data_IF_597425299677
#
_entry.id   IF_597425299677
#
_cell.length_a   1.000
_cell.length_b   1.000
_cell.length_c   1.000
_cell.angle_alpha   90.00
_cell.angle_beta   90.00
_cell.angle_gamma   90.00
#
_symmetry.space_group_name_H-M   'P 1'
#
loop_
_entity.id
_entity.type
_entity.pdbx_description
1 polymer ?
#
# COMPACT_ATOMS: atom_id res chain seq x y z
N UNK A 1 -22.03 30.45 -6.72
CA UNK A 1 -21.91 28.74 -5.05
C UNK A 1 -22.03 27.68 -6.50
N UNK A 2 -22.68 27.73 -7.46
CA UNK A 2 -22.93 26.73 -8.58
C UNK A 2 -21.83 26.61 -9.32
N UNK A 3 -21.33 27.24 -9.73
CA UNK A 3 -20.18 26.99 -10.70
C UNK A 3 -18.71 26.38 -9.96
N UNK A 4 -18.14 26.16 -8.99
CA UNK A 4 -17.75 25.35 -8.28
C UNK A 4 -17.57 23.91 -8.13
N UNK A 5 -18.70 23.35 -7.82
CA UNK A 5 -18.69 22.21 -7.94
C UNK A 5 -19.40 21.53 -8.95
N UNK A 6 -19.29 22.46 -10.63
CA UNK A 6 -19.06 21.86 -11.49
C UNK A 6 -17.97 21.89 -12.16
N UNK A 7 -17.19 23.03 -11.63
CA UNK A 7 -15.64 22.91 -12.29
C UNK A 7 -15.39 21.56 -11.23
N UNK A 8 -15.47 21.04 -10.34
CA UNK A 8 -14.45 20.22 -9.45
C UNK A 8 -14.30 18.37 -10.08
N UNK A 9 -16.02 18.61 -10.70
CA UNK A 9 -16.62 16.97 -11.24
C UNK A 9 -15.83 17.25 -12.84
N UNK A 10 -16.07 18.50 -13.23
CA UNK A 10 -15.02 18.51 -15.01
C UNK A 10 -13.78 17.83 -15.19
N UNK A 11 -13.11 18.80 -13.63
CA UNK A 11 -11.49 18.33 -13.22
C UNK A 11 -11.40 16.41 -13.30
N UNK A 12 -11.99 15.88 -12.43
CA UNK A 12 -12.07 14.61 -12.56
C UNK A 12 -12.23 13.86 -13.60
N UNK A 13 -13.51 14.72 -14.24
CA UNK A 13 -13.78 13.80 -15.83
C UNK A 13 -12.17 14.58 -16.84
N UNK A 14 -11.97 15.49 -16.61
CA UNK A 14 -10.57 15.61 -17.02
C UNK A 14 -9.66 14.93 -17.18
N UNK A 15 -8.74 14.43 -15.98
CA UNK A 15 -8.34 13.37 -15.59
C UNK A 15 -8.19 12.35 -16.04
N UNK A 16 -9.69 11.55 -16.15
CA UNK A 16 -10.15 10.44 -16.32
C UNK A 16 -9.98 10.39 -18.07
N UNK A 17 -10.93 11.34 -19.00
CA UNK A 17 -9.95 11.75 -20.13
C UNK A 17 -8.70 11.37 -20.41
N UNK A 18 -7.40 11.67 -19.89
CA UNK A 18 -6.53 11.91 -20.20
C UNK A 18 -5.24 10.39 -20.11
N UNK A 19 -6.08 9.64 -18.98
CA UNK A 19 -5.59 8.73 -18.63
C UNK A 19 -6.23 7.92 -19.36
N UNK A 20 -6.76 7.68 -20.29
CA UNK A 20 -7.39 6.57 -21.49
C UNK A 20 -8.85 6.08 -21.05
N UNK A 21 -9.35 6.27 -19.77
CA UNK A 21 -10.51 5.68 -19.05
C UNK A 21 -11.66 5.78 -20.07
N UNK A 22 -12.74 5.10 -20.54
CA UNK A 22 -13.74 5.63 -20.89
C UNK A 22 -14.93 6.00 -20.38
N UNK A 23 -15.04 7.45 -20.94
CA UNK A 23 -16.06 8.79 -20.64
C UNK A 23 -17.20 8.41 -21.56
N UNK A 24 -18.84 7.84 -21.07
CA UNK A 24 -19.81 8.23 -21.76
C UNK A 24 -19.96 8.91 -22.81
N UNK A 25 -20.63 9.27 -23.68
CA UNK A 25 -20.46 10.56 -25.18
C UNK A 25 -20.86 11.44 -24.90
N UNK A 26 -22.19 11.68 -23.47
CA UNK A 26 -22.68 13.01 -22.83
C UNK A 26 -21.75 13.61 -21.48
N UNK A 27 -20.26 12.36 -20.72
CA UNK A 27 -19.49 13.15 -20.14
C UNK A 27 -18.53 14.00 -21.06
N UNK A 28 -18.06 13.11 -22.14
CA UNK A 28 -17.26 13.44 -22.86
C UNK A 28 -17.50 15.12 -23.90
N UNK A 29 -18.83 15.24 -24.09
CA UNK A 29 -19.42 16.50 -24.76
C UNK A 29 -19.36 17.31 -23.52
N UNK A 30 -19.88 17.23 -22.04
CA UNK A 30 -20.22 18.10 -21.17
C UNK A 30 -18.30 18.51 -20.61
N UNK A 31 -17.44 17.88 -20.55
CA UNK A 31 -15.89 18.17 -20.34
C UNK A 31 -15.70 19.42 -21.67
N UNK A 32 -15.87 18.92 -23.07
CA UNK A 32 -15.53 19.49 -23.77
C UNK A 32 -16.21 21.27 -24.12
N UNK A 33 -17.84 20.88 -24.01
CA UNK A 33 -18.24 22.38 -23.18
C UNK A 33 -17.79 22.82 -22.17
N UNK A 34 -17.64 22.50 -21.17
CA UNK A 34 -16.99 23.40 -19.89
C UNK A 34 -15.70 23.82 -20.03
N UNK A 35 -14.65 22.79 -20.54
CA UNK A 35 -13.30 23.48 -21.00
C UNK A 35 -13.21 24.45 -22.23
N UNK A 36 -14.71 24.81 -22.82
CA UNK A 36 -14.61 25.63 -24.02
C UNK A 36 -14.99 27.18 -23.01
N UNK A 37 -14.94 27.18 -22.12
CA UNK A 37 -15.91 28.27 -21.27
C UNK A 37 -15.21 28.83 -19.53
N UNK A 38 -14.60 27.20 -19.52
CA UNK A 38 -13.74 27.93 -17.65
C UNK A 38 -12.08 27.72 -18.36
N UNK A 39 -12.21 28.88 -18.08
CA UNK A 39 -10.66 29.24 -18.39
C UNK A 39 -9.56 28.41 -17.42
N UNK A 40 -9.58 28.30 -16.23
CA UNK A 40 -9.42 27.37 -15.26
C UNK A 40 -8.84 25.92 -15.55
N UNK A 41 -10.18 25.23 -15.77
CA UNK A 41 -10.12 23.84 -16.62
C UNK A 41 -9.55 23.67 -17.92
N UNK A 42 -9.43 24.54 -18.68
CA UNK A 42 -8.72 24.96 -19.97
C UNK A 42 -7.14 24.53 -19.47
N UNK A 43 -6.51 25.45 -18.81
CA UNK A 43 -5.28 25.35 -17.72
C UNK A 43 -5.00 23.95 -17.34
N UNK A 44 -6.11 23.03 -16.51
CA UNK A 44 -5.71 21.95 -16.03
C UNK A 44 -5.63 20.61 -17.07
N UNK A 45 -6.57 20.59 -18.20
CA UNK A 45 -6.26 20.00 -19.05
C UNK A 45 -5.35 20.14 -20.16
N UNK A 46 -4.93 21.23 -20.11
CA UNK A 46 -3.19 21.26 -20.72
C UNK A 46 -2.16 20.91 -20.38
N UNK A 47 -2.07 21.26 -18.39
CA UNK A 47 -1.19 20.48 -17.46
C UNK A 47 -0.87 19.41 -17.48
N UNK A 48 -2.53 18.40 -17.40
CA UNK A 48 -2.50 16.94 -17.88
C UNK A 48 -1.91 16.39 -19.24
N UNK A 49 -2.29 17.30 -20.12
CA UNK A 49 -1.55 16.65 -21.37
C UNK A 49 -0.18 17.03 -21.84
N UNK A 50 0.22 18.12 -21.32
CA UNK A 50 1.69 18.20 -21.54
C UNK A 50 2.38 16.98 -20.28
N UNK A 51 1.66 16.74 -19.15
CA UNK A 51 2.45 15.49 -18.31
C UNK A 51 2.19 14.58 -19.01
N UNK A 52 1.58 14.06 -19.56
CA UNK A 52 1.51 12.53 -20.23
C UNK A 52 2.36 12.56 -21.15
N UNK A 53 2.48 13.38 -21.86
CA UNK A 53 3.24 13.15 -23.39
C UNK A 53 5.15 13.54 -22.98
N UNK A 54 4.74 14.00 -21.96
CA UNK A 54 6.28 13.72 -21.49
C UNK A 54 7.15 12.71 -20.82
N UNK A 55 6.07 11.72 -20.74
CA UNK A 55 6.49 10.14 -20.18
C UNK A 55 6.79 9.30 -21.22
N UNK A 56 7.94 8.73 -20.92
CA UNK A 56 8.78 7.69 -21.92
C UNK A 56 8.20 6.42 -21.11
N UNK A 57 7.36 6.11 -21.79
CA UNK A 57 6.58 4.46 -21.83
C UNK A 57 7.52 3.24 -22.48
N UNK A 58 8.23 3.11 -21.10
CA UNK A 58 9.14 1.27 -21.11
C UNK A 58 8.34 0.20 -20.62
N UNK A 59 7.84 -0.27 -21.71
CA UNK A 59 7.05 -1.95 -21.36
C UNK A 59 8.35 -3.00 -20.93
N UNK A 60 8.48 -3.27 -19.74
CA UNK A 60 9.42 -4.17 -19.59
C UNK A 60 8.70 -5.23 -19.05
N UNK A 61 8.36 -6.52 -19.40
CA UNK A 61 8.11 -8.06 -18.54
C UNK A 61 8.90 -8.29 -17.30
N UNK A 62 8.29 -8.53 -16.49
CA UNK A 62 9.14 -9.47 -15.45
C UNK A 62 8.60 -11.22 -15.74
N UNK A 63 9.26 -11.77 -15.54
CA UNK A 63 8.88 -13.30 -15.87
C UNK A 63 9.62 -14.58 -14.07
N UNK A 64 10.09 -13.92 -13.30
CA UNK A 64 10.07 -14.54 -12.18
C UNK A 64 9.33 -14.76 -11.63
N UNK A 65 9.91 -15.86 -10.16
CA UNK A 65 8.95 -16.27 -8.95
C UNK A 65 9.30 -15.66 -7.83
N UNK A 66 8.84 -14.86 -7.36
CA UNK A 66 9.12 -13.78 -6.07
C UNK A 66 8.90 -14.44 -5.12
N UNK A 67 8.03 -15.56 -4.56
CA UNK A 67 7.39 -16.18 -3.32
C UNK A 67 8.75 -16.38 -2.04
N UNK A 68 10.23 -16.81 -2.99
CA UNK A 68 11.34 -17.20 -1.94
C UNK A 68 11.84 -15.81 -0.94
N UNK A 69 12.05 -14.49 -1.88
CA UNK A 69 12.49 -13.37 -1.18
C UNK A 69 11.40 -12.86 -0.39
N UNK A 70 9.81 -12.94 -0.92
CA UNK A 70 8.77 -12.48 0.11
C UNK A 70 9.00 -13.18 1.25
N UNK A 71 9.06 -14.48 0.94
CA UNK A 71 9.04 -15.48 2.90
C UNK A 71 9.98 -15.08 3.73
N UNK A 72 11.57 -14.55 2.85
CA UNK A 72 12.65 -14.31 3.94
C UNK A 72 12.31 -12.98 4.58
N UNK A 73 11.54 -12.20 3.86
CA UNK A 73 11.36 -10.36 4.24
C UNK A 73 10.39 -10.55 6.03
N UNK A 74 9.47 -11.87 5.76
CA UNK A 74 7.95 -11.71 6.39
C UNK A 74 8.32 -12.51 7.84
N UNK A 75 9.80 -13.61 7.17
CA UNK A 75 10.20 -14.18 8.66
C UNK A 75 11.05 -13.06 9.53
N UNK A 76 11.53 -12.13 9.30
CA UNK A 76 12.12 -10.93 9.78
C UNK A 76 11.77 -10.12 10.73
N UNK A 77 10.05 -9.38 10.17
CA UNK A 77 8.69 -8.85 10.87
C UNK A 77 8.51 -9.18 12.11
N UNK A 78 8.87 -8.75 13.40
CA UNK A 78 8.09 -8.89 14.59
C UNK A 78 6.84 -8.13 14.43
N UNK A 79 5.57 -8.91 15.05
CA UNK A 79 4.67 -8.38 15.81
C UNK A 79 4.37 -6.82 15.73
N UNK A 80 3.97 -5.83 15.25
CA UNK A 80 3.63 -4.45 16.22
C UNK A 80 2.80 -4.34 16.81
N UNK A 81 2.45 -4.31 18.07
CA UNK A 81 1.56 -4.20 18.67
C UNK A 81 0.38 -3.22 18.42
N UNK A 82 -1.09 -4.05 18.64
CA UNK A 82 -2.17 -3.59 17.92
C UNK A 82 -2.75 -1.66 18.85
N UNK A 83 -1.83 -1.32 18.80
CA UNK A 83 -2.51 0.46 19.60
C UNK A 83 -2.01 1.38 18.04
N UNK A 84 -2.19 1.34 17.32
CA UNK A 84 -1.97 2.07 16.21
C UNK A 84 -3.11 2.21 15.18
N UNK A 85 -4.49 1.40 15.40
CA UNK A 85 -5.56 2.01 14.65
C UNK A 85 -6.51 2.93 15.21
N UNK A 86 -6.21 3.72 16.66
CA UNK A 86 -6.93 4.58 17.01
C UNK A 86 -5.79 5.86 17.71
N UNK A 87 -5.24 7.40 16.93
CA UNK A 87 -5.56 8.66 17.42
C UNK A 87 -4.93 9.05 16.48
N UNK A 88 -5.50 9.73 16.13
CA UNK A 88 -4.92 11.61 16.00
C UNK A 88 -5.06 11.90 17.18
N UNK A 89 -3.82 12.66 17.20
CA UNK A 89 -3.57 13.81 17.95
C UNK A 89 -2.16 13.21 19.00
N UNK A 90 -1.30 14.17 18.62
CA UNK A 90 -0.50 14.47 19.67
C UNK A 90 1.13 13.56 19.47
N UNK A 91 1.52 13.38 19.10
CA UNK A 91 3.10 13.18 19.11
C UNK A 91 4.31 14.19 19.32
N UNK A 92 4.25 15.38 20.43
CA UNK A 92 5.21 15.99 20.63
C UNK A 92 6.88 15.34 21.20
N UNK A 93 7.68 15.52 20.88
CA UNK A 93 9.27 14.77 21.32
C UNK A 93 8.96 13.73 21.84
N UNK A 94 10.49 13.28 21.28
CA UNK A 94 11.60 13.52 22.09
C UNK A 94 12.84 12.50 20.84
N UNK A 95 13.90 13.34 20.48
CA UNK A 95 14.97 13.44 19.90
C UNK A 95 16.12 12.69 21.13
N UNK A 96 16.95 12.03 20.90
CA UNK A 96 18.50 11.64 21.46
C UNK A 96 18.50 11.07 22.64
N UNK A 97 18.94 9.84 22.06
CA UNK A 97 19.59 9.24 23.19
C UNK A 97 20.64 7.77 22.37
N UNK A 98 21.56 8.02 21.68
CA UNK A 98 22.72 7.10 21.35
C UNK A 98 23.52 7.71 22.52
N UNK A 99 23.70 7.14 23.41
CA UNK A 99 25.24 7.66 24.44
C UNK A 99 25.61 6.03 24.79
N UNK A 100 26.18 5.15 24.77
CA UNK A 100 26.42 4.02 25.58
C UNK A 100 28.07 4.99 25.89
N UNK A 101 28.47 5.18 26.90
CA UNK A 101 29.58 5.22 27.62
C UNK A 101 29.55 5.67 29.14
N UNK A 102 30.45 4.52 29.73
CA UNK A 102 30.78 4.17 30.72
C UNK A 102 31.61 5.22 32.01
N UNK A 103 31.44 5.70 32.84
CA UNK A 103 32.07 6.79 33.72
C UNK A 103 33.42 6.82 33.39
N UNK A 104 33.89 8.02 33.30
CA UNK A 104 35.30 8.35 34.22
C UNK A 104 35.38 10.10 33.79
N UNK A 105 35.76 11.06 34.86
CA UNK A 105 36.09 12.21 34.99
C UNK A 105 36.65 13.05 34.39
N UNK A 106 36.43 14.18 34.13
CA UNK A 106 37.06 15.78 33.91
C UNK A 106 38.46 15.83 32.88
N UNK A 107 38.07 16.39 32.09
CA UNK A 107 39.04 17.66 31.73
C UNK A 107 38.24 18.70 30.38
N UNK A 108 38.44 19.98 30.63
CA UNK A 108 37.89 20.98 29.96
C UNK A 108 38.19 21.76 28.92
N UNK A 109 36.99 22.18 28.29
CA UNK A 109 37.39 23.02 26.99
C UNK A 109 37.60 22.42 25.95
N UNK A 110 36.71 21.78 24.86
CA UNK A 110 36.65 21.91 23.48
C UNK A 110 35.13 22.35 23.30
N UNK A 111 35.63 23.73 22.75
CA UNK A 111 34.10 24.20 21.99
C UNK A 111 34.05 23.32 20.47
N UNK A 112 33.80 22.09 20.59
CA UNK A 112 33.36 21.82 19.12
C UNK A 112 32.28 22.01 18.83
N UNK A 113 31.72 23.68 18.29
CA UNK A 113 30.76 23.75 17.02
C UNK A 113 30.97 22.85 16.12
N UNK A 114 29.87 21.83 16.25
CA UNK A 114 29.97 20.53 15.09
C UNK A 114 29.08 21.38 13.93
N UNK A 115 30.02 22.18 13.29
CA UNK A 115 29.53 22.74 11.84
C UNK A 115 28.17 21.83 11.56
N UNK A 116 27.20 21.92 11.69
CA UNK A 116 26.39 21.44 10.42
C UNK A 116 26.33 21.63 9.31
N UNK A 117 26.54 20.74 8.94
CA UNK A 117 26.60 21.20 7.15
C UNK A 117 25.03 22.07 6.49
N UNK A 118 25.47 23.14 5.82
CA UNK A 118 24.36 23.39 5.50
C UNK A 118 23.10 22.88 4.84
N UNK A 119 21.95 22.61 5.15
CA UNK A 119 20.66 21.57 4.69
C UNK A 119 20.51 21.73 3.42
N UNK A 120 21.01 20.72 2.72
CA UNK A 120 21.06 20.20 0.96
C UNK A 120 19.19 20.88 1.01
N UNK A 121 19.65 21.00 -0.17
CA UNK A 121 17.95 21.40 -0.74
C UNK A 121 16.72 20.19 -0.66
N UNK A 122 17.41 19.01 -0.91
CA UNK A 122 16.34 17.77 -1.20
C UNK A 122 16.04 17.87 1.10
N UNK A 123 17.23 17.44 1.94
CA UNK A 123 16.62 18.02 3.28
C UNK A 123 15.45 18.77 3.67
N UNK A 124 15.96 20.15 2.79
CA UNK A 124 14.66 20.87 3.21
C UNK A 124 13.36 20.24 3.14
N UNK A 125 13.21 20.22 1.43
CA UNK A 125 12.28 19.65 0.91
C UNK A 125 11.72 18.40 2.02
N UNK A 126 11.85 17.25 2.39
CA UNK A 126 11.82 16.01 3.25
C UNK A 126 11.15 16.84 4.75
N UNK A 127 11.41 18.33 5.38
CA UNK A 127 11.06 18.63 6.26
C UNK A 127 9.71 19.54 5.90
N UNK A 128 9.97 20.09 4.50
CA UNK A 128 8.60 20.67 4.04
C UNK A 128 7.60 19.83 3.70
N UNK A 129 7.56 18.79 3.29
CA UNK A 129 7.03 17.82 2.83
C UNK A 129 5.99 17.37 3.89
N UNK A 130 7.01 16.61 5.22
CA UNK A 130 6.27 16.66 6.08
C UNK A 130 5.35 17.46 6.93
N UNK A 131 5.95 18.28 7.02
CA UNK A 131 5.15 20.10 7.23
C UNK A 131 3.34 19.42 6.59
N UNK A 132 3.50 19.95 5.09
CA UNK A 132 2.83 19.69 4.16
C UNK A 132 1.90 18.36 4.71
N UNK A 133 2.24 17.27 4.72
CA UNK A 133 1.72 16.12 5.18
C UNK A 133 0.87 15.89 6.17
N UNK A 134 1.70 16.41 7.40
CA UNK A 134 0.91 16.91 8.69
C UNK A 134 -0.47 17.81 8.46
N UNK A 135 -0.24 19.15 7.76
CA UNK A 135 -2.04 19.72 7.17
C UNK A 135 -2.56 19.32 5.99
N UNK A 136 -2.13 17.91 5.91
CA UNK A 136 -3.25 16.90 4.91
C UNK A 136 -2.88 17.22 3.63
N UNK A 137 -1.94 18.18 3.39
CA UNK A 137 -1.90 18.71 1.83
C UNK A 137 -1.09 17.85 0.79
N UNK A 138 -1.25 16.76 0.77
CA UNK A 138 -1.09 15.44 0.79
C UNK A 138 -0.08 15.50 -1.13
N UNK A 139 -0.88 16.18 -1.78
CA UNK A 139 -0.23 16.42 -3.55
C UNK A 139 0.94 17.24 -3.37
N UNK A 140 0.49 18.29 -2.52
CA UNK A 140 2.11 19.53 -2.21
C UNK A 140 3.38 18.58 -2.08
N UNK A 141 3.23 18.26 -0.66
CA UNK A 141 3.98 17.14 -0.21
C UNK A 141 4.91 16.61 -1.16
N UNK A 142 3.82 15.58 -2.07
CA UNK A 142 4.42 14.85 -3.19
C UNK A 142 5.44 15.53 -4.12
N UNK A 143 4.52 17.31 -4.65
CA UNK A 143 5.53 17.79 -5.39
C UNK A 143 6.50 18.11 -4.89
N UNK A 144 6.60 18.75 -3.88
CA UNK A 144 8.10 19.43 -2.84
C UNK A 144 8.88 18.32 -3.12
N UNK A 145 8.87 17.49 -2.96
CA UNK A 145 10.11 16.30 -2.61
C UNK A 145 10.21 15.86 -4.46
N UNK A 146 9.38 15.64 -5.45
CA UNK A 146 9.63 14.92 -6.42
C UNK A 146 10.29 16.53 -7.33
N UNK A 147 10.28 17.39 -6.74
CA UNK A 147 11.04 19.02 -7.73
C UNK A 147 12.35 18.75 -7.15
N UNK A 148 12.54 18.54 -5.75
CA UNK A 148 13.54 18.84 -4.84
C UNK A 148 14.72 17.34 -5.55
N UNK A 149 14.25 16.17 -5.81
CA UNK A 149 15.04 15.47 -6.02
C UNK A 149 15.16 15.60 -7.77
N UNK A 150 14.39 16.09 -8.43
CA UNK A 150 14.71 16.61 -10.04
C UNK A 150 15.61 17.90 -10.12
N UNK A 151 15.76 18.67 -9.12
CA UNK A 151 16.42 19.42 -8.78
C UNK A 151 18.11 19.08 -9.05
N UNK A 152 18.46 17.82 -7.92
CA UNK A 152 19.58 17.33 -6.76
C UNK A 152 19.53 15.84 -6.78
N UNK A 153 19.34 15.19 -8.08
CA UNK A 153 19.30 13.61 -8.20
C UNK A 153 20.47 13.03 -7.44
N UNK A 154 21.53 13.83 -7.26
CA UNK A 154 22.84 12.73 -6.90
C UNK A 154 22.75 13.45 -5.24
N UNK A 155 21.78 14.10 -4.74
CA UNK A 155 22.06 13.85 -3.45
C UNK A 155 21.72 13.31 -2.29
N UNK A 156 22.74 13.07 -1.15
CA UNK A 156 22.98 11.65 -0.41
C UNK A 156 20.82 11.48 0.18
N UNK A 157 20.18 12.33 0.35
CA UNK A 157 19.18 12.19 0.94
C UNK A 157 17.53 12.18 -0.72
N UNK A 158 18.00 11.74 -1.42
CA UNK A 158 17.39 12.01 -2.81
C UNK A 158 16.60 10.33 -2.90
N UNK A 159 17.20 9.33 -2.15
CA UNK A 159 16.29 7.85 -2.47
C UNK A 159 15.46 8.18 -1.33
N UNK A 160 15.71 8.78 -0.21
CA UNK A 160 15.04 8.96 1.13
C UNK A 160 13.38 9.79 0.70
N UNK A 161 13.59 10.85 -0.56
CA UNK A 161 12.80 11.73 -0.66
C UNK A 161 11.72 10.73 -1.53
N UNK A 162 12.87 9.99 -2.66
CA UNK A 162 11.77 9.20 -3.80
C UNK A 162 10.61 8.27 -2.98
N UNK A 163 11.58 7.54 -1.84
CA UNK A 163 10.52 6.22 -0.95
C UNK A 163 9.56 7.43 -0.52
N UNK A 164 9.84 8.20 0.31
CA UNK A 164 8.69 9.21 0.69
C UNK A 164 7.60 9.93 -0.37
N UNK A 165 7.83 9.81 -1.41
CA UNK A 165 6.90 10.53 -2.56
C UNK A 165 6.22 9.13 -2.81
N UNK A 166 6.84 8.25 -3.05
CA UNK A 166 6.23 6.93 -3.34
C UNK A 166 4.85 6.07 -2.66
N UNK A 167 5.74 6.67 -0.97
CA UNK A 167 4.57 6.58 0.08
C UNK A 167 3.35 7.27 0.16
N UNK A 168 3.60 8.54 -0.23
CA UNK A 168 2.06 9.20 -0.39
C UNK A 168 1.88 9.05 -1.21
N UNK A 169 2.14 8.88 -2.55
CA UNK A 169 1.39 8.67 -3.65
C UNK A 169 0.81 7.06 -3.47
N UNK A 170 1.00 6.57 -2.85
CA UNK A 170 0.50 4.84 -2.64
C UNK A 170 -0.77 5.23 -1.34
N UNK A 171 -0.17 5.45 -0.15
CA UNK A 171 -1.47 5.28 0.95
C UNK A 171 -1.97 6.65 1.09
N UNK A 172 -1.75 8.05 0.74
CA UNK A 172 -3.05 9.09 0.90
C UNK A 172 -3.28 9.49 -0.25
N UNK A 173 -2.62 9.01 -1.53
CA UNK A 173 -3.57 9.81 -2.93
C UNK A 173 -4.26 8.60 -3.22
N UNK A 174 -4.04 7.49 -3.28
CA UNK A 174 -4.22 6.11 -4.13
C UNK A 174 -3.80 6.59 -5.88
N UNK A 175 -2.58 7.05 -5.96
CA UNK A 175 -1.93 7.27 -7.48
C UNK A 175 -1.27 5.70 -7.52
N UNK A 176 -1.77 5.02 -7.74
CA UNK A 176 -1.29 3.38 -7.58
C UNK A 176 -0.14 3.48 -9.06
N UNK A 177 -0.21 3.77 -10.05
CA UNK A 177 0.80 3.90 -11.85
C UNK A 177 1.99 4.93 -10.93
N UNK A 178 1.39 5.69 -10.37
CA UNK A 178 2.96 6.88 -10.13
C UNK A 178 3.52 6.20 -8.92
N UNK A 179 2.72 5.26 -7.66
CA UNK A 179 3.61 4.92 -6.89
C UNK A 179 4.68 4.07 -7.29
N UNK A 180 3.88 3.35 -8.43
CA UNK A 180 4.80 2.00 -8.89
C UNK A 180 5.59 2.54 -9.72
N UNK A 181 5.40 3.38 -10.34
CA UNK A 181 6.78 4.43 -11.41
C UNK A 181 7.74 4.97 -10.42
N UNK A 182 7.54 4.92 -9.23
CA UNK A 182 8.17 5.85 -8.07
C UNK A 182 9.41 4.54 -7.26
N UNK A 183 8.56 3.37 -7.13
CA UNK A 183 8.97 2.34 -6.41
C UNK A 183 9.49 1.36 -7.36
N UNK A 184 9.52 1.30 -8.69
CA UNK A 184 10.20 1.23 -9.95
C UNK A 184 11.73 2.00 -9.94
N UNK A 185 11.64 3.20 -9.72
CA UNK A 185 12.78 3.80 -9.83
C UNK A 185 13.66 4.03 -8.87
N UNK A 186 13.22 3.87 -7.47
CA UNK A 186 13.61 3.38 -6.15
C UNK A 186 14.90 2.36 -6.21
N UNK A 187 13.67 1.60 -6.55
CA UNK A 187 14.78 0.12 -6.88
C UNK A 187 15.51 -0.28 -7.74
N UNK A 188 16.02 0.78 -8.78
CA UNK A 188 16.99 0.76 -9.65
C UNK A 188 18.15 1.34 -9.81
N UNK A 189 17.20 2.47 -8.88
CA UNK A 189 18.40 3.71 -8.98
C UNK A 189 18.93 4.17 -7.48
N UNK A 190 17.99 3.49 -6.17
CA UNK A 190 18.13 3.96 -5.48
C UNK A 190 18.21 2.73 -4.52
N UNK A 191 18.61 1.02 -4.74
CA UNK A 191 18.81 0.04 -4.15
C UNK A 191 19.12 0.29 -2.90
N UNK A 192 19.73 1.09 -2.21
CA UNK A 192 20.10 0.44 -0.99
C UNK A 192 19.26 0.99 0.27
N UNK A 193 18.40 2.26 -0.09
CA UNK A 193 17.70 2.89 0.41
C UNK A 193 16.53 2.04 0.12
N UNK A 194 15.88 1.66 -1.05
CA UNK A 194 14.80 0.78 -1.11
C UNK A 194 14.50 -0.34 -0.22
N UNK A 195 15.72 -1.46 -0.25
CA UNK A 195 15.96 -2.43 0.31
C UNK A 195 15.92 -2.25 1.81
N UNK A 196 16.56 -1.02 2.24
CA UNK A 196 16.38 -1.05 3.82
C UNK A 196 14.75 -0.55 4.15
N UNK A 197 13.91 -0.56 3.63
CA UNK A 197 12.84 -0.19 3.62
C UNK A 197 11.92 -1.01 3.38
N UNK A 198 11.30 -1.89 4.45
CA UNK A 198 10.55 -2.95 4.63
C UNK A 198 9.12 -2.87 4.04
N UNK A 199 8.33 -1.36 4.14
CA UNK A 199 7.12 -1.41 3.33
C UNK A 199 7.35 -0.89 2.31
N UNK A 200 8.34 0.17 2.02
CA UNK A 200 8.11 0.21 0.43
C UNK A 200 8.63 -0.92 -0.54
N UNK A 201 9.25 -2.24 -0.10
CA UNK A 201 9.97 -3.00 -0.42
C UNK A 201 8.17 -4.26 -0.02
N UNK A 202 7.14 -4.14 0.53
CA UNK A 202 5.95 -4.47 0.50
C UNK A 202 4.80 -3.90 -0.49
N UNK A 203 5.29 -2.82 -0.72
CA UNK A 203 4.02 -1.97 -1.28
C UNK A 203 4.45 -2.36 -2.79
N UNK A 204 5.72 -1.98 -3.53
CA UNK A 204 6.21 -2.41 -4.36
C UNK A 204 5.50 -3.87 -4.85
N UNK A 205 5.86 -4.75 -4.14
CA UNK A 205 5.32 -6.20 -4.09
C UNK A 205 4.03 -6.54 -5.02
N UNK A 206 2.91 -5.52 -3.56
CA UNK A 206 1.89 -5.10 -4.11
C UNK A 206 1.46 -5.22 -5.78
N UNK A 207 2.09 -3.76 -5.96
CA UNK A 207 1.93 -2.88 -6.94
C UNK A 207 2.55 -3.65 -8.22
N UNK A 208 3.16 -4.73 -8.06
CA UNK A 208 4.08 -5.32 -9.16
C UNK A 208 2.60 -6.57 -9.13
N UNK A 209 2.49 -7.29 -8.24
CA UNK A 209 1.03 -8.32 -8.19
C UNK A 209 -0.03 -7.16 -9.03
N UNK A 210 -0.56 -6.55 -8.77
CA UNK A 210 -1.69 -5.70 -9.15
C UNK A 210 -1.91 -5.43 -10.68
N UNK A 211 -0.57 -5.02 -11.13
CA UNK A 211 0.04 -4.66 -12.28
C UNK A 211 0.09 -5.55 -13.32
N UNK A 212 0.40 -6.68 -12.75
CA UNK A 212 0.41 -8.20 -13.37
C UNK A 212 -1.09 -8.88 -13.70
N UNK A 213 -2.48 -8.62 -12.76
CA UNK A 213 -3.61 -8.37 -12.96
C UNK A 213 -4.16 -7.74 -14.14
N UNK A 214 -3.37 -6.46 -13.96
CA UNK A 214 -4.52 -5.32 -14.62
C UNK A 214 -3.29 -4.05 -14.65
N UNK A 215 -2.80 -3.28 -15.94
CA UNK A 215 -1.91 -2.30 -15.76
C UNK A 215 -2.39 -0.76 -15.32
N UNK A 216 -4.02 -0.77 -15.08
CA UNK A 216 -4.78 0.34 -14.53
C UNK A 216 -5.34 0.32 -13.14
N UNK A 217 -4.73 -1.38 -12.53
CA UNK A 217 -4.44 -1.25 -10.87
C UNK A 217 -6.13 -1.29 -10.57
N UNK A 218 -6.94 -2.28 -11.07
CA UNK A 218 -8.35 -2.18 -10.90
C UNK A 218 -8.33 -2.86 -9.71
N UNK A 219 -7.67 -3.94 -9.49
CA UNK A 219 -7.55 -4.64 -8.16
C UNK A 219 -7.67 -3.63 -6.61
N UNK A 220 -6.53 -2.41 -7.11
CA UNK A 220 -6.40 -2.03 -5.73
C UNK A 220 -7.26 -0.97 -5.47
N UNK A 221 -7.91 -0.49 -6.84
CA UNK A 221 -9.04 0.33 -6.95
C UNK A 221 -10.56 -0.35 -6.41
N UNK A 222 -10.67 -1.44 -6.57
CA UNK A 222 -11.53 -2.46 -5.79
C UNK A 222 -11.34 -2.84 -4.42
N UNK A 223 -10.07 -2.77 -3.74
CA UNK A 223 -10.24 -3.06 -2.19
C UNK A 223 -10.36 -1.85 -1.87
N UNK A 224 -10.00 -0.53 -2.11
CA UNK A 224 -10.15 0.71 -1.27
C UNK A 224 -11.68 0.82 -1.19
N UNK A 225 -12.44 0.38 -2.74
CA UNK A 225 -13.69 0.62 -2.25
C UNK A 225 -14.48 -0.36 -1.48
N UNK A 226 -14.14 -1.43 -1.56
CA UNK A 226 -14.42 -2.60 -0.39
C UNK A 226 -14.34 -2.37 0.83
N UNK A 227 -12.70 -1.44 1.23
CA UNK A 227 -12.49 -1.38 2.54
C UNK A 227 -13.39 0.32 3.31
N UNK A 228 -13.46 0.63 1.90
CA UNK A 228 -13.81 2.16 2.45
C UNK A 228 -16.06 2.11 2.55
N UNK A 229 -16.42 0.89 2.27
CA UNK A 229 -17.72 0.39 2.75
C UNK A 229 -17.75 -0.05 4.10
N UNK A 230 -16.70 -0.45 4.53
CA UNK A 230 -16.15 -1.16 5.91
C UNK A 230 -17.38 -2.66 5.77
N UNK A 231 -17.71 -3.33 4.81
CA UNK A 231 -18.94 -4.27 4.82
C UNK A 231 -18.20 -5.90 4.89
N UNK A 232 -18.65 -6.96 5.54
CA UNK A 232 -18.59 -7.98 5.21
C UNK A 232 -18.41 -8.26 3.75
N UNK A 233 -19.50 -8.21 3.46
CA UNK A 233 -19.86 -8.71 1.78
C UNK A 233 -19.24 -8.08 0.71
N UNK A 234 -19.15 -6.57 0.93
CA UNK A 234 -18.14 -5.87 -0.12
C UNK A 234 -16.73 -6.65 -0.19
N UNK A 235 -15.60 -6.82 1.51
CA UNK A 235 -14.74 -7.44 0.90
C UNK A 235 -14.54 -8.79 0.71
N UNK A 236 -15.92 -9.67 0.91
CA UNK A 236 -16.00 -11.20 0.12
C UNK A 236 -16.13 -10.78 -1.11
N UNK A 237 -16.70 -10.11 -1.45
CA UNK A 237 -17.24 -9.93 -2.93
C UNK A 237 -15.40 -9.67 -3.68
N UNK A 238 -15.03 -8.95 -3.19
CA UNK A 238 -13.72 -8.75 -3.21
C UNK A 238 -12.53 -9.90 -3.59
N UNK A 239 -12.55 -10.49 -2.65
CA UNK A 239 -11.85 -11.42 -2.57
C UNK A 239 -12.01 -12.81 -3.26
N UNK A 240 -13.17 -12.87 -3.64
CA UNK A 240 -14.17 -13.73 -4.81
C UNK A 240 -13.75 -12.78 -5.80
N UNK A 241 -13.91 -11.63 -6.07
CA UNK A 241 -12.90 -11.08 -7.88
C UNK A 241 -11.22 -11.40 -8.07
N UNK A 242 -11.02 -11.38 -7.03
CA UNK A 242 -8.72 -12.00 -7.12
C UNK A 242 -8.56 -12.34 -6.06
N UNK A 243 -9.01 -13.89 -6.31
CA UNK A 243 -8.62 -14.59 -5.37
C UNK A 243 -7.03 -14.97 -5.35
N UNK A 244 -6.50 -15.33 -4.06
CA UNK A 244 -5.37 -16.20 -4.34
C UNK A 244 -3.94 -14.64 -5.13
N UNK A 245 -4.47 -13.53 -3.94
CA UNK A 245 -3.67 -12.42 -3.98
C UNK A 245 -3.37 -12.07 -2.89
N UNK A 246 -2.02 -11.37 -2.53
CA UNK A 246 -1.59 -10.72 -1.54
C UNK A 246 -2.94 -9.86 -0.70
N UNK A 247 -3.64 -8.84 -1.92
CA UNK A 247 -4.75 -7.96 -1.19
C UNK A 247 -6.02 -8.81 -0.91
N UNK A 248 -5.92 -9.86 -1.49
CA UNK A 248 -7.48 -11.46 -1.03
C UNK A 248 -6.81 -11.45 0.11
N UNK A 249 -5.65 -11.41 0.80
CA UNK A 249 -5.16 -12.21 2.20
C UNK A 249 -5.58 -10.98 2.95
N UNK A 250 -5.52 -10.22 2.86
CA UNK A 250 -5.28 -8.76 3.61
C UNK A 250 -6.88 -8.60 4.05
N UNK A 251 -7.67 -8.59 3.05
CA UNK A 251 -9.06 -8.61 2.83
C UNK A 251 -9.76 -9.61 3.51
N UNK A 252 -9.05 -10.76 3.30
CA UNK A 252 -9.68 -11.65 4.24
C UNK A 252 -9.81 -11.45 5.67
N UNK A 253 -8.40 -11.11 6.35
CA UNK A 253 -8.18 -10.44 7.81
C UNK A 253 -8.87 -9.50 8.37
N UNK A 254 -9.14 -8.87 7.37
CA UNK A 254 -10.42 -7.63 7.71
C UNK A 254 -11.93 -8.16 7.58
N UNK A 255 -12.25 -9.17 7.21
CA UNK A 255 -13.55 -9.69 6.91
C UNK A 255 -13.61 -10.61 8.52
N UNK A 256 -12.05 -11.26 9.04
CA UNK A 256 -12.46 -12.03 10.36
C UNK A 256 -12.37 -11.05 11.92
N UNK A 257 -11.54 -9.88 11.25
CA UNK A 257 -11.93 -8.73 12.45
C UNK A 257 -13.18 -7.77 12.27
N UNK A 258 -14.05 -7.53 11.14
CA UNK A 258 -15.15 -7.52 11.25
C UNK A 258 -15.69 -8.67 12.01
N UNK A 259 -15.94 -9.69 11.87
CA UNK A 259 -16.92 -10.63 12.30
C UNK A 259 -16.29 -10.16 13.96
N UNK A 260 -15.13 -10.37 14.14
CA UNK A 260 -14.76 -10.40 15.89
C UNK A 260 -15.87 -8.95 16.19
N UNK A 261 -15.26 -7.89 15.60
CA UNK A 261 -15.81 -6.97 15.97
C UNK A 261 -17.36 -6.77 16.12
N UNK A 262 -18.04 -7.95 15.31
CA UNK A 262 -19.32 -8.13 15.81
C UNK A 262 -19.87 -8.88 17.09
N UNK A 263 -19.00 -9.71 16.87
CA UNK A 263 -19.03 -10.36 18.49
C UNK A 263 -19.54 -9.83 19.74
N UNK A 264 -20.32 -9.97 20.51
CA UNK A 264 -20.88 -9.24 21.67
C UNK A 264 -20.49 -9.47 22.45
N UNK A 265 -19.00 -9.83 22.67
CA UNK A 265 -17.81 -10.44 23.36
C UNK A 265 -16.71 -10.08 22.87
N UNK A 266 -16.62 -9.22 23.03
CA UNK A 266 -14.49 -8.15 22.14
C UNK A 266 -13.48 -8.78 22.40
N UNK A 267 -13.73 -9.02 24.24
CA UNK A 267 -12.26 -8.72 24.63
C UNK A 267 -11.27 -10.41 24.42
N UNK A 268 -12.21 -11.16 24.17
CA UNK A 268 -11.56 -12.25 23.78
C UNK A 268 -11.30 -13.12 22.79
N UNK A 269 -11.79 -12.81 21.75
CA UNK A 269 -11.81 -13.16 20.15
C UNK A 269 -10.05 -13.26 20.01
N UNK A 270 -9.79 -14.66 19.50
CA UNK A 270 -8.41 -14.69 18.54
C UNK A 270 -9.15 -14.36 17.14
N UNK A 271 -7.73 -13.54 15.57
CA UNK A 271 -8.29 -13.55 14.49
C UNK A 271 -8.71 -15.24 14.12
N UNK A 272 -8.16 -16.65 14.59
CA UNK A 272 -8.82 -18.09 14.02
C UNK A 272 -10.05 -17.85 14.51
N UNK A 273 -10.71 -17.55 15.62
CA UNK A 273 -12.41 -17.40 15.19
C UNK A 273 -12.91 -16.27 15.07
N UNK A 274 -12.58 -15.09 14.82
CA UNK A 274 -13.00 -14.46 13.56
C UNK A 274 -13.30 -14.66 12.50
N UNK A 275 -11.89 -15.81 11.61
CA UNK A 275 -12.46 -16.48 10.49
C UNK A 275 -13.35 -17.49 10.44
N UNK A 276 -13.19 -18.14 11.53
CA UNK A 276 -14.29 -19.59 12.31
C UNK A 276 -15.38 -18.95 11.77
N UNK A 277 -15.69 -17.57 12.75
CA UNK A 277 -17.07 -17.21 12.24
C UNK A 277 -17.29 -16.61 10.90
N UNK A 278 -16.26 -15.60 10.08
CA UNK A 278 -16.80 -15.65 8.73
C UNK A 278 -16.83 -16.84 7.54
N UNK A 279 -16.40 -18.05 7.89
CA UNK A 279 -16.56 -18.77 7.08
C UNK A 279 -17.75 -19.47 7.45
N UNK A 280 -17.86 -19.41 8.65
CA UNK A 280 -19.38 -20.26 8.92
C UNK A 280 -20.74 -19.29 8.38
N UNK A 281 -20.51 -18.26 7.73
CA UNK A 281 -21.40 -17.08 7.27
C UNK A 281 -21.27 -16.69 5.76
N UNK A 282 -20.32 -17.49 5.28
CA UNK A 282 -19.37 -16.71 4.06
C UNK A 282 -20.59 -17.82 2.95
N UNK A 283 -21.29 -17.69 2.25
CA UNK A 283 -21.70 -18.27 0.99
C UNK A 283 -20.73 -17.94 -0.43
N UNK A 284 -19.75 -17.21 -0.59
CA UNK A 284 -18.94 -17.58 -1.80
C UNK A 284 -18.01 -18.37 -1.89
N UNK A 285 -18.47 -19.60 -2.68
CA UNK A 285 -17.27 -20.36 -2.66
C UNK A 285 -15.54 -19.92 -2.92
N UNK A 286 -15.47 -18.96 -4.11
CA UNK A 286 -14.28 -18.78 -4.42
C UNK A 286 -13.42 -18.07 -2.67
N UNK A 287 -14.69 -16.84 -1.81
CA UNK A 287 -13.57 -16.26 -0.53
C UNK A 287 -14.36 -17.32 0.16
N UNK A 288 -14.91 -18.33 0.84
CA UNK A 288 -14.76 -19.53 1.53
C UNK A 288 -13.34 -20.23 1.38
N UNK A 289 -13.08 -20.72 0.25
CA UNK A 289 -11.56 -21.43 0.34
C UNK A 289 -10.80 -20.34 0.32
N UNK A 290 -10.50 -19.06 0.23
CA UNK A 290 -9.52 -18.62 0.15
C UNK A 290 -9.40 -18.18 1.95
N UNK A 291 -10.71 -18.09 2.53
CA UNK A 291 -10.46 -17.88 4.05
C UNK A 291 -10.29 -19.14 4.80
N UNK A 292 -10.93 -20.00 4.31
CA UNK A 292 -10.02 -21.57 4.89
C UNK A 292 -8.62 -21.21 5.12
N UNK A 293 -7.90 -21.10 4.07
CA UNK A 293 -6.27 -20.99 3.35
C UNK A 293 -5.54 -20.24 4.55
N UNK A 294 -6.21 -18.83 4.56
CA UNK A 294 -5.65 -17.82 5.49
C UNK A 294 -6.16 -18.64 7.07
N UNK A 295 -7.20 -19.26 7.80
CA UNK A 295 -7.38 -20.01 8.94
C UNK A 295 -6.43 -21.10 8.87
N UNK A 296 -5.91 -21.47 7.84
CA UNK A 296 -4.53 -22.54 8.01
C UNK A 296 -3.48 -21.92 8.66
N UNK A 297 -3.53 -20.78 8.07
CA UNK A 297 -2.02 -19.96 8.19
C UNK A 297 -2.13 -19.69 9.71
N UNK A 298 -2.99 -18.97 10.19
CA UNK A 298 -3.21 -18.81 11.26
C UNK A 298 -3.37 -19.74 12.51
N UNK A 299 -3.81 -21.02 12.24
CA UNK A 299 -3.03 -22.18 13.10
C UNK A 299 -1.60 -22.96 13.12
N UNK A 300 -0.95 -22.53 11.75
CA UNK A 300 0.29 -23.11 11.77
C UNK A 300 1.07 -21.83 12.74
N UNK A 301 0.76 -20.44 12.30
CA UNK A 301 1.44 -19.32 13.30
C UNK A 301 1.80 -19.58 14.67
N UNK A 302 0.34 -20.32 15.34
CA UNK A 302 -0.12 -20.14 16.60
C UNK A 302 1.34 -21.76 17.35
N UNK A 303 1.48 -22.48 15.97
CA UNK A 303 2.55 -23.57 16.38
C UNK A 303 1.41 -24.94 16.84
N UNK A 304 0.46 -24.71 17.35
CA UNK A 304 -0.25 -25.57 18.17
C UNK A 304 -1.12 -26.39 17.85
N UNK A 305 -1.80 -25.83 16.24
CA UNK A 305 -2.76 -26.49 15.89
C UNK A 305 -2.88 -26.85 14.05
N UNK A 306 -1.22 -27.37 13.92
CA UNK A 306 -1.40 -28.12 12.66
C UNK A 306 -2.17 -28.83 11.76
N UNK A 307 -2.85 -29.53 12.71
CA UNK A 307 -3.76 -30.84 12.47
C UNK A 307 -5.02 -30.14 11.83
N UNK A 308 -5.44 -29.31 12.80
CA UNK A 308 -6.61 -28.43 11.72
C UNK A 308 -6.44 -27.70 10.46
N UNK A 309 -5.12 -26.96 10.34
CA UNK A 309 -4.86 -26.34 9.44
C UNK A 309 -4.48 -27.53 8.02
N UNK A 310 -4.06 -28.51 8.12
CA UNK A 310 -4.00 -29.87 7.49
C UNK A 310 -5.24 -29.99 6.88
N UNK A 311 -6.45 -30.50 8.00
CA UNK A 311 -8.14 -30.45 7.05
C UNK A 311 -8.29 -29.71 6.36
N UNK A 312 -8.20 -27.97 7.04
CA UNK A 312 -8.77 -27.16 6.06
C UNK A 312 -7.90 -27.11 4.82
N UNK A 313 -6.92 -27.22 4.46
CA UNK A 313 -6.43 -27.13 3.08
C UNK A 313 -6.76 -28.41 2.44
N UNK A 314 -6.43 -29.53 2.68
CA UNK A 314 -7.48 -30.60 1.98
C UNK A 314 -8.71 -30.56 1.36
N UNK A 315 -9.59 -29.59 2.46
CA UNK A 315 -10.93 -29.52 2.14
C UNK A 315 -10.66 -28.78 0.79
N UNK A 316 -9.94 -27.72 0.95
CA UNK A 316 -9.67 -27.12 -0.25
C UNK A 316 -9.29 -27.36 -1.51
N UNK A 317 -8.45 -28.26 -1.64
CA UNK A 317 -7.83 -29.12 -2.74
C UNK A 317 -8.42 -29.73 -2.95
N UNK A 318 -9.68 -30.93 -2.54
CA UNK A 318 -10.68 -31.13 -2.95
C UNK A 318 -11.65 -30.94 -3.18
N UNK A 319 -12.18 -29.69 -3.00
CA UNK A 319 -13.16 -29.22 -3.48
C UNK A 319 -13.81 -27.66 -4.00
N UNK A 320 -11.44 -27.05 -3.51
CA UNK A 320 -11.94 -25.37 -4.26
C UNK A 320 -11.89 -25.50 -5.84
N UNK A 321 -11.75 -24.21 -6.32
CA UNK A 321 -11.67 -23.71 -7.42
C UNK A 321 -9.59 -23.94 -7.48
N UNK A 322 -9.51 -24.22 -8.77
CA UNK A 322 -8.30 -25.02 -9.54
C UNK A 322 -7.07 -23.81 -8.60
N UNK A 323 -7.16 -22.19 -8.92
CA UNK A 323 -6.12 -21.74 -8.90
C UNK A 323 -5.87 -21.74 -6.80
N UNK A 324 -6.79 -21.89 -6.26
CA UNK A 324 -7.07 -22.00 -4.52
C UNK A 324 -6.47 -23.02 -4.35
N UNK A 325 -7.28 -24.37 -4.91
CA UNK A 325 -6.14 -25.55 -4.38
C UNK A 325 -5.14 -25.90 -5.14
N UNK A 326 -4.45 -25.29 -5.54
CA UNK A 326 -2.84 -25.64 -6.47
C UNK A 326 -2.18 -24.50 -4.57
N UNK A 327 -2.56 -23.34 -4.43
CA UNK A 327 -2.19 -22.57 -3.55
C UNK A 327 -2.21 -23.12 -2.08
N UNK A 328 -3.42 -24.29 -1.75
CA UNK A 328 -3.55 -25.66 -0.82
C UNK A 328 -2.32 -26.34 -0.53
N UNK A 329 -2.02 -26.83 -1.69
CA UNK A 329 -1.42 -27.82 -2.31
C UNK A 329 0.29 -27.46 -1.79
N UNK A 330 0.26 -26.67 -1.88
CA UNK A 330 2.09 -25.81 -1.91
C UNK A 330 1.68 -25.60 -0.28
N UNK A 331 1.16 -25.26 0.37
CA UNK A 331 0.65 -24.95 1.46
C UNK A 331 0.85 -26.12 2.37
N UNK A 332 0.52 -27.42 2.07
CA UNK A 332 0.58 -28.65 2.50
C UNK A 332 1.70 -29.19 2.82
N UNK A 333 2.38 -29.41 1.54
CA UNK A 333 3.96 -29.59 1.19
C UNK A 333 4.87 -28.61 2.36
N UNK A 334 4.75 -27.31 1.94
CA UNK A 334 5.54 -26.75 3.12
C UNK A 334 5.00 -27.41 4.67
N UNK A 335 3.63 -27.36 5.23
CA UNK A 335 3.09 -27.85 6.06
C UNK A 335 3.98 -29.21 6.82
N UNK A 336 3.87 -30.06 5.54
CA UNK A 336 4.80 -31.13 5.97
C UNK A 336 6.22 -31.50 6.07
N UNK A 337 6.78 -30.45 5.48
CA UNK A 337 8.33 -30.58 5.16
C UNK A 337 9.24 -29.81 6.33
N UNK A 338 8.16 -29.07 7.57
CA UNK A 338 8.35 -28.75 8.70
C UNK A 338 7.92 -29.43 10.05
N UNK A 339 8.90 -30.33 10.52
CA UNK A 339 8.91 -30.95 11.39
C UNK A 339 8.41 -31.17 12.73
#
# INVERSE_FOLDING_TARGET
MSDLTNCNHIESLIVQKAYGEPLTESERGNVDAHVGTCSGCKESQNAIVQLIQGIPINDFKYEGDLLPVIHESLRESKPLPLQWLFTGGAFVLVLFMGAVFVALPRDQNVGTEIARSPATPVELALVEAQAARNDGEFAKAYVILMDAVKEDADDAHAGAAILAAGDIAYAELGWYSQAHMIYNRAQSEFYTDFSSEADAVRRYNILEEAYSIDAAFESLYALDAAMNRDTTEALVAYVARYPATFTSSDASRQIALLAIAKAEKLDDWSLAQGYEAAIASCTSPLALASLKIELAYEYTRGGAEKGKARVLLQEVVESGPTVLAQRARTSLDALDATP
#
